data_IF_905910226306
#
_entry.id   IF_905910226306
#
_cell.length_a   1.000
_cell.length_b   1.000
_cell.length_c   1.000
_cell.angle_alpha   90.00
_cell.angle_beta   90.00
_cell.angle_gamma   90.00
#
_symmetry.space_group_name_H-M   'P 1'
#
loop_
_entity.id
_entity.type
_entity.pdbx_description
1 polymer ?
#
# COMPACT_ATOMS: atom_id res chain seq x y z
N UNK A 1 2.62 -7.99 3.14
CA UNK A 1 2.42 -8.64 1.81
C UNK A 1 3.27 -10.20 1.49
N UNK A 2 3.48 -10.99 1.25
CA UNK A 2 3.66 -12.00 0.25
C UNK A 2 4.51 -11.64 -1.20
N UNK A 3 5.96 -11.86 -1.57
CA UNK A 3 6.00 -11.79 -2.89
C UNK A 3 7.16 -13.18 -3.01
N UNK A 4 7.52 -13.47 -4.05
CA UNK A 4 8.08 -14.30 -4.74
C UNK A 4 9.37 -13.59 -5.37
N UNK A 5 10.55 -13.73 -4.74
CA UNK A 5 11.16 -13.09 -5.72
C UNK A 5 12.18 -13.79 -6.81
N UNK A 6 11.42 -14.84 -6.68
CA UNK A 6 12.07 -16.15 -7.78
C UNK A 6 12.95 -17.02 -7.57
N UNK A 7 13.11 -17.01 -6.10
CA UNK A 7 14.01 -17.96 -5.56
C UNK A 7 13.07 -18.36 -4.10
N UNK A 8 12.36 -17.75 -3.85
CA UNK A 8 11.77 -18.15 -2.48
C UNK A 8 10.70 -17.07 -1.78
N UNK A 9 9.37 -17.21 -1.36
CA UNK A 9 8.64 -16.35 -0.89
C UNK A 9 9.47 -15.30 0.48
N UNK A 10 9.39 -14.29 0.31
CA UNK A 10 9.86 -13.30 0.72
C UNK A 10 8.06 -12.64 1.96
N UNK A 11 8.55 -12.22 3.40
CA UNK A 11 7.23 -11.61 3.88
C UNK A 11 7.53 -10.62 4.46
N UNK A 12 7.08 -9.45 4.17
CA UNK A 12 7.05 -7.95 4.50
C UNK A 12 5.54 -7.80 5.41
N UNK A 13 6.03 -7.39 6.71
CA UNK A 13 4.89 -6.66 7.98
C UNK A 13 5.51 -5.14 8.02
N UNK A 14 4.07 -4.21 7.57
CA UNK A 14 4.26 -3.08 8.49
C UNK A 14 3.02 -2.46 8.92
N UNK A 15 3.30 -1.87 10.37
CA UNK A 15 1.69 -1.38 10.44
C UNK A 15 1.81 -0.03 10.45
N UNK A 16 1.04 0.32 9.95
CA UNK A 16 0.89 2.07 10.64
C UNK A 16 0.60 2.49 11.93
N UNK A 17 0.70 3.20 12.38
CA UNK A 17 0.60 3.91 13.39
C UNK A 17 -0.76 4.42 13.56
N UNK A 18 -0.86 5.44 12.76
CA UNK A 18 -2.19 5.40 12.54
C UNK A 18 -3.09 5.57 11.03
N UNK A 19 -4.20 5.39 10.81
CA UNK A 19 -4.48 5.07 9.19
C UNK A 19 -5.12 3.72 9.19
N UNK A 20 -5.22 3.25 7.84
CA UNK A 20 -5.28 2.21 7.47
C UNK A 20 -4.96 2.08 5.84
N UNK A 21 -4.67 0.72 5.79
CA UNK A 21 -4.43 0.23 4.38
C UNK A 21 -5.34 0.52 3.73
N UNK A 22 -5.12 1.26 2.07
CA UNK A 22 -6.70 1.26 1.53
C UNK A 22 -5.91 -0.17 0.32
N UNK A 23 -6.12 -1.23 -0.20
CA UNK A 23 -5.80 -2.08 -1.01
C UNK A 23 -7.25 -1.92 -2.11
N UNK A 24 -7.05 -1.77 -3.26
CA UNK A 24 -8.15 -1.89 -4.19
C UNK A 24 -8.37 -3.52 -4.10
N UNK A 25 -9.96 -3.46 -4.52
CA UNK A 25 -10.57 -4.69 -5.18
C UNK A 25 -10.34 -4.91 -6.25
N UNK A 26 -9.53 -6.17 -6.92
CA UNK A 26 -9.19 -6.57 -8.28
C UNK A 26 -9.81 -6.46 -8.66
N UNK A 27 -10.71 -5.75 -10.20
CA UNK A 27 -11.91 -6.01 -10.91
C UNK A 27 -11.72 -7.80 -11.61
N UNK A 28 -10.08 -8.19 -11.25
CA UNK A 28 -10.34 -9.49 -12.19
C UNK A 28 -9.12 -10.56 -11.57
N UNK A 29 -9.11 -10.46 -10.02
CA UNK A 29 -8.40 -11.11 -8.99
C UNK A 29 -7.18 -10.69 -9.30
N UNK A 30 -6.33 -10.00 -10.49
CA UNK A 30 -4.93 -9.70 -10.37
C UNK A 30 -4.84 -7.76 -10.50
N UNK A 31 -4.11 -7.15 -9.79
CA UNK A 31 -3.98 -5.86 -10.39
C UNK A 31 -2.39 -5.71 -10.95
N UNK A 32 -1.95 -5.06 -11.33
CA UNK A 32 -0.59 -4.55 -11.76
C UNK A 32 -0.48 -3.27 -10.96
N UNK A 33 0.57 -3.01 -10.57
CA UNK A 33 0.98 -1.72 -9.85
C UNK A 33 2.09 -1.30 -10.31
N UNK A 34 2.75 0.15 -10.46
CA UNK A 34 4.22 0.55 -10.43
C UNK A 34 4.69 0.74 -9.03
N UNK A 35 5.91 0.90 -9.25
CA UNK A 35 6.60 0.94 -7.86
C UNK A 35 6.35 1.56 -7.34
N UNK A 36 5.71 3.41 -7.38
CA UNK A 36 5.58 4.33 -7.00
C UNK A 36 3.99 4.23 -6.16
N UNK A 37 2.73 2.99 -6.79
CA UNK A 37 2.07 3.03 -6.29
C UNK A 37 1.79 2.01 -5.25
N UNK A 38 2.71 1.17 -5.80
CA UNK A 38 3.16 -0.13 -4.25
C UNK A 38 3.57 1.27 -2.77
N UNK A 39 4.50 2.08 -3.09
CA UNK A 39 4.90 2.68 -2.23
C UNK A 39 3.61 3.58 -1.11
N UNK A 40 2.60 4.23 -2.22
CA UNK A 40 1.40 4.68 -1.62
C UNK A 40 0.58 3.62 -1.05
N UNK A 41 0.00 2.73 -1.53
CA UNK A 41 -0.57 1.63 -1.11
C UNK A 41 0.02 1.69 0.68
N UNK A 42 1.25 1.12 0.70
CA UNK A 42 1.94 0.68 2.07
C UNK A 42 1.93 2.16 3.20
N UNK A 43 1.88 3.41 2.24
CA UNK A 43 1.79 4.41 3.16
C UNK A 43 0.35 4.59 3.42
N UNK A 44 -0.42 3.91 2.91
CA UNK A 44 -2.55 4.49 3.36
C UNK A 44 -3.06 4.94 2.66
N UNK A 45 -2.42 5.53 1.29
CA UNK A 45 -2.65 6.36 0.12
C UNK A 45 -3.50 5.65 -0.96
N UNK A 46 -4.71 5.92 -1.09
CA UNK A 46 -5.24 5.29 -1.94
C UNK A 46 -4.63 6.12 -3.14
N UNK A 47 -3.62 5.61 -3.97
CA UNK A 47 -3.62 5.63 -5.75
C UNK A 47 -4.23 5.91 -6.81
N UNK A 48 -5.50 5.53 -6.48
CA UNK A 48 -6.56 5.84 -7.39
C UNK A 48 -7.43 7.35 -7.56
N UNK A 49 -7.27 7.66 -6.17
CA UNK A 49 -7.40 8.98 -5.56
C UNK A 49 -6.59 9.57 -4.59
N UNK A 50 -5.61 10.48 -4.63
CA UNK A 50 -4.11 10.21 -3.92
C UNK A 50 -4.77 11.02 -2.51
N UNK A 51 -5.17 10.53 -1.40
CA UNK A 51 -5.43 11.15 0.13
C UNK A 51 -5.08 10.48 0.25
N UNK A 52 -4.47 10.83 1.89
CA UNK A 52 -3.98 9.97 2.66
C UNK A 52 -5.15 9.98 3.82
N UNK A 53 -5.40 8.61 4.17
CA UNK A 53 -6.41 7.82 4.59
C UNK A 53 -6.16 8.42 6.40
N UNK A 54 -5.13 9.02 6.74
CA UNK A 54 -5.29 10.34 7.93
C UNK A 54 -3.86 11.68 7.70
N UNK A 55 -4.52 12.02 8.14
CA UNK A 55 -4.23 13.51 8.05
C UNK A 55 -3.37 14.01 9.21
N UNK A 56 -1.98 14.69 9.29
CA UNK A 56 -1.54 15.10 10.19
C UNK A 56 -2.04 16.16 10.91
N UNK A 57 -2.16 16.37 11.70
CA UNK A 57 -2.60 18.13 12.72
C UNK A 57 -1.81 18.95 12.78
N UNK A 58 -0.58 18.42 12.61
CA UNK A 58 0.51 19.51 12.43
C UNK A 58 1.76 19.12 11.75
N UNK A 59 2.11 19.77 10.23
CA UNK A 59 3.65 19.20 9.82
C UNK A 59 4.62 19.83 10.68
N UNK A 60 5.48 19.49 11.14
CA UNK A 60 6.48 19.81 12.34
C UNK A 60 7.54 20.31 11.29
#
# INVERSE_FOLDING_TARGET
>A
VIWWDGQGACLFSKRLERGRFVWPSPAHGRLSVTSAQLAMLLEGIDWRMPQRTWRPLRAG
#
